data_IF_223992950808
#
_entry.id   IF_223992950808
#
_cell.length_a   1.000
_cell.length_b   1.000
_cell.length_c   1.000
_cell.angle_alpha   90.00
_cell.angle_beta   90.00
_cell.angle_gamma   90.00
#
_symmetry.space_group_name_H-M   'P 1'
#
loop_
_entity.id
_entity.type
_entity.pdbx_description
1 polymer ?
#
# COMPACT_ATOMS: atom_id res chain seq x y z
N UNK A 1 4.25 -11.21 -13.68
CA UNK A 1 2.64 -11.00 -14.06
C UNK A 1 2.24 -10.98 -12.74
N UNK A 2 1.20 -10.10 -12.29
CA UNK A 2 0.45 -10.05 -11.16
C UNK A 2 -0.15 -11.14 -10.84
N UNK A 3 -0.34 -11.43 -9.49
CA UNK A 3 -1.58 -12.57 -8.54
C UNK A 3 -3.10 -12.34 -9.12
N UNK A 4 -3.64 -12.05 -10.41
CA UNK A 4 -4.30 -10.89 -10.60
C UNK A 4 -5.41 -12.21 -11.45
N UNK A 5 -6.67 -12.65 -10.87
CA UNK A 5 -7.86 -13.91 -11.51
C UNK A 5 -8.96 -13.00 -11.97
N UNK A 6 -9.56 -13.35 -12.57
CA UNK A 6 -10.90 -13.11 -12.82
C UNK A 6 -11.57 -14.54 -12.93
N UNK A 7 -12.48 -14.29 -12.14
CA UNK A 7 -13.07 -15.89 -12.27
C UNK A 7 -14.71 -15.43 -11.77
N UNK A 8 -15.67 -15.98 -12.73
CA UNK A 8 -17.33 -15.15 -12.91
C UNK A 8 -17.62 -13.72 -12.32
N UNK A 9 -16.83 -12.85 -13.16
CA UNK A 9 -16.81 -11.68 -12.92
C UNK A 9 -16.29 -11.20 -11.56
N UNK A 10 -15.51 -12.05 -10.71
CA UNK A 10 -15.15 -11.65 -9.43
C UNK A 10 -13.77 -11.51 -9.34
N UNK A 11 -13.15 -10.84 -8.75
CA UNK A 11 -11.69 -10.49 -8.87
C UNK A 11 -10.73 -11.38 -7.71
N UNK A 12 -9.71 -11.91 -7.81
CA UNK A 12 -9.15 -12.71 -6.68
C UNK A 12 -7.40 -11.89 -6.88
N UNK A 13 -7.00 -10.56 -5.97
CA UNK A 13 -6.21 -10.15 -6.07
C UNK A 13 -5.02 -10.12 -4.93
N UNK A 14 -3.32 -10.75 -5.63
CA UNK A 14 -2.65 -10.34 -3.99
C UNK A 14 -1.70 -8.99 -4.31
N UNK A 15 -2.17 -8.55 -3.13
CA UNK A 15 -0.88 -6.89 -2.85
C UNK A 15 -0.31 -6.79 -2.20
N UNK A 16 0.44 -5.97 -2.16
CA UNK A 16 1.58 -5.77 -0.88
C UNK A 16 1.64 -3.64 -0.83
N UNK A 17 1.74 -4.07 0.62
CA UNK A 17 2.17 -2.28 0.84
C UNK A 17 3.13 -2.25 1.64
N UNK A 18 3.77 -0.84 1.98
CA UNK A 18 4.70 -0.59 3.52
C UNK A 18 4.86 0.63 3.53
N UNK A 19 4.75 0.42 4.93
CA UNK A 19 4.73 1.95 5.84
C UNK A 19 5.81 2.34 6.30
N UNK A 20 6.39 3.40 5.19
CA UNK A 20 7.83 3.82 5.47
C UNK A 20 8.01 4.80 6.19
N UNK A 21 8.54 5.05 7.28
CA UNK A 21 7.95 5.65 8.52
C UNK A 21 9.73 7.03 8.83
N UNK A 22 9.60 7.84 8.71
CA UNK A 22 10.92 8.88 9.45
C UNK A 22 10.04 9.86 9.56
N UNK A 23 10.46 10.03 11.20
CA UNK A 23 10.50 11.68 11.64
C UNK A 23 9.08 11.81 12.11
N UNK A 24 8.67 10.35 12.46
CA UNK A 24 6.86 10.59 12.98
C UNK A 24 6.01 10.92 11.22
N UNK A 25 6.44 10.45 10.39
CA UNK A 25 5.81 10.91 9.18
C UNK A 25 5.83 9.57 8.21
N UNK A 26 4.78 8.95 7.90
CA UNK A 26 4.58 8.06 6.94
C UNK A 26 4.08 8.05 5.43
N UNK A 27 4.99 7.91 4.57
CA UNK A 27 4.87 8.17 3.02
C UNK A 27 3.90 7.19 2.60
N UNK A 28 2.29 8.26 1.89
CA UNK A 28 1.18 8.28 1.23
C UNK A 28 1.72 8.18 -0.13
N UNK A 29 0.53 7.48 -0.83
CA UNK A 29 0.30 7.25 -2.09
C UNK A 29 -0.96 8.36 -2.50
N UNK A 30 -0.91 8.94 -3.67
CA UNK A 30 -2.13 9.74 -4.25
C UNK A 30 -2.08 9.57 -5.31
N UNK A 31 -3.18 9.12 -5.79
CA UNK A 31 -3.72 9.43 -7.63
C UNK A 31 -4.54 10.49 -7.70
N UNK A 32 -4.10 11.50 -8.60
CA UNK A 32 -4.61 12.61 -9.15
C UNK A 32 -6.09 12.53 -9.81
N UNK A 33 -6.40 11.28 -9.76
CA UNK A 33 -7.71 10.99 -10.40
C UNK A 33 -8.95 10.58 -9.19
N UNK A 34 -8.25 10.44 -7.44
CA UNK A 34 -9.14 9.78 -7.14
C UNK A 34 -8.84 11.00 -5.35
N UNK A 35 -10.05 10.09 -4.95
CA UNK A 35 -9.69 10.88 -3.74
C UNK A 35 -8.88 10.43 -2.26
N UNK A 36 -9.12 9.23 -2.61
CA UNK A 36 -8.06 8.17 -0.88
C UNK A 36 -6.67 8.40 -1.32
N UNK A 37 -6.03 8.44 -0.35
CA UNK A 37 -4.98 7.78 -0.04
C UNK A 37 -4.35 5.98 0.08
N UNK A 38 -3.18 5.75 -0.26
CA UNK A 38 -3.09 4.61 0.16
C UNK A 38 -1.69 4.47 0.56
N UNK A 39 -1.16 2.94 0.83
CA UNK A 39 0.38 2.98 1.47
C UNK A 39 0.81 2.55 -0.03
N UNK A 40 2.25 3.08 -0.12
CA UNK A 40 2.75 2.59 -1.57
C UNK A 40 2.97 1.21 -1.86
N UNK A 41 2.82 0.47 -2.78
CA UNK A 41 2.70 -0.57 -2.78
C UNK A 41 2.34 -1.13 -4.10
N UNK A 42 1.92 -2.18 -4.73
CA UNK A 42 1.49 -3.01 -5.93
C UNK A 42 1.06 -4.43 -5.72
N UNK A 43 0.82 -5.22 -7.10
CA UNK A 43 0.56 -6.21 -7.28
C UNK A 43 1.96 -7.25 -6.92
N UNK A 44 1.74 -8.10 -5.93
CA UNK A 44 2.40 -9.45 -6.06
C UNK A 44 2.62 -10.19 -7.78
N UNK A 45 3.69 -10.57 -7.74
CA UNK A 45 4.08 -11.66 -9.03
C UNK A 45 3.50 -12.93 -8.69
N UNK A 46 3.22 -13.69 -9.48
CA UNK A 46 3.40 -15.10 -9.55
C UNK A 46 4.63 -15.66 -9.40
N UNK A 47 5.36 -16.44 -7.92
CA UNK A 47 7.03 -17.30 -7.58
C UNK A 47 7.68 -15.74 -6.94
N UNK A 48 7.10 -14.54 -7.02
CA UNK A 48 7.31 -13.23 -6.01
C UNK A 48 7.11 -13.82 -4.67
N UNK A 49 7.92 -13.54 -3.89
CA UNK A 49 7.55 -12.91 -2.34
C UNK A 49 6.75 -12.34 -2.13
N UNK A 50 6.05 -11.48 -1.05
CA UNK A 50 5.41 -10.10 -0.86
C UNK A 50 6.61 -9.40 -0.42
N UNK A 51 7.60 -10.01 0.11
CA UNK A 51 8.96 -8.81 0.51
C UNK A 51 9.46 -8.58 -1.15
N UNK A 52 9.79 -9.63 -1.93
CA UNK A 52 10.56 -9.48 -2.74
C UNK A 52 9.59 -8.48 -3.77
N UNK A 53 8.13 -8.64 -4.13
CA UNK A 53 7.39 -7.68 -4.66
C UNK A 53 7.08 -5.77 -3.84
N UNK A 54 7.26 -5.98 -2.67
CA UNK A 54 7.47 -4.66 -2.43
C UNK A 54 8.68 -4.15 -2.69
N UNK A 55 9.89 -4.32 -2.13
CA UNK A 55 11.21 -3.77 -2.88
C UNK A 55 10.98 -3.55 -4.55
N UNK A 56 10.99 -4.79 -5.31
CA UNK A 56 10.42 -3.96 -6.55
C UNK A 56 9.66 -2.82 -7.30
N UNK A 57 8.29 -3.15 -6.69
CA UNK A 57 7.72 -1.91 -6.85
C UNK A 57 7.67 -0.62 -6.19
N UNK A 58 8.70 -0.33 -5.01
CA UNK A 58 8.81 0.81 -4.98
C UNK A 58 9.87 1.18 -5.73
N UNK A 59 10.97 0.49 -5.75
CA UNK A 59 11.86 0.46 -7.40
C UNK A 59 11.54 0.86 -8.61
N UNK A 60 10.92 0.80 -8.91
CA UNK A 60 9.79 0.72 -10.09
C UNK A 60 9.10 1.93 -10.38
N UNK A 61 8.22 2.30 -9.20
CA UNK A 61 7.57 3.50 -9.18
C UNK A 61 8.06 4.86 -8.62
N UNK A 62 9.03 4.64 -8.00
CA UNK A 62 9.97 5.84 -7.51
C UNK A 62 11.26 5.62 -7.32
N UNK A 63 11.87 4.74 -7.99
CA UNK A 63 13.72 4.88 -8.05
C UNK A 63 14.20 4.58 -6.84
N UNK A 64 13.77 4.51 -5.49
CA UNK A 64 14.42 4.29 -4.33
C UNK A 64 14.44 3.18 -4.22
N UNK A 65 15.52 3.00 -3.05
CA UNK A 65 15.84 1.57 -2.71
C UNK A 65 15.54 1.95 -1.28
N UNK A 66 14.59 0.87 -0.71
CA UNK A 66 14.20 0.12 0.50
C UNK A 66 15.10 -1.08 1.22
N UNK A 67 14.49 -0.72 2.86
CA UNK A 67 14.96 -2.31 3.80
C UNK A 67 13.95 -2.53 3.83
N UNK A 68 13.29 -4.01 4.09
CA UNK A 68 12.10 -4.37 4.72
C UNK A 68 12.80 -5.01 5.95
N UNK A 69 11.61 -4.17 7.34
CA UNK A 69 12.36 -5.08 8.40
C UNK A 69 11.15 -6.32 9.02
N UNK A 70 9.65 -6.18 8.64
CA UNK A 70 9.04 -6.87 9.03
C UNK A 70 7.60 -7.17 8.58
N UNK A 71 6.72 -8.06 7.91
CA UNK A 71 5.62 -7.66 7.81
C UNK A 71 4.24 -7.79 8.93
N UNK A 72 4.02 -6.65 9.13
CA UNK A 72 3.01 -6.03 10.56
C UNK A 72 1.85 -6.51 10.31
N UNK A 73 0.92 -6.44 8.90
CA UNK A 73 -0.51 -6.80 9.05
C UNK A 73 -0.70 -7.84 7.95
N UNK A 74 -1.51 -8.69 7.74
CA UNK A 74 -2.68 -9.58 6.86
C UNK A 74 -3.96 -8.94 6.53
N UNK A 75 -4.29 -8.32 5.09
CA UNK A 75 -5.78 -8.30 5.45
C UNK A 75 -6.29 -8.99 4.32
N UNK A 76 -7.35 -9.72 4.99
CA UNK A 76 -8.56 -10.33 3.79
C UNK A 76 -9.37 -9.24 3.63
N UNK A 77 -9.53 -8.22 2.32
CA UNK A 77 -10.53 -7.56 2.04
C UNK A 77 -11.44 -7.53 0.89
N UNK A 78 -12.13 -7.50 1.01
CA UNK A 78 -13.42 -8.12 0.70
C UNK A 78 -14.68 -7.05 0.49
N UNK A 79 -14.58 -6.41 -0.78
CA UNK A 79 -15.19 -5.42 -1.58
C UNK A 79 -15.33 -5.47 -2.85
N UNK A 80 -16.18 -3.87 -2.92
CA UNK A 80 -16.92 -4.16 -4.40
C UNK A 80 -16.46 -2.22 -5.00
N UNK A 81 -15.73 -2.31 -6.13
CA UNK A 81 -14.99 -1.17 -6.77
C UNK A 81 -16.02 -1.11 -8.31
N UNK A 82 -16.63 -0.10 -8.81
CA UNK A 82 -17.11 -0.10 -10.29
C UNK A 82 -18.24 -1.33 -10.23
N UNK A 83 -19.04 -2.06 -9.49
CA UNK A 83 -19.61 -3.35 -10.17
C UNK A 83 -19.04 -4.43 -9.82
N UNK A 84 -17.63 -4.64 -9.78
CA UNK A 84 -16.38 -5.67 -9.62
C UNK A 84 -16.45 -6.11 -7.71
N UNK A 85 -16.87 -7.52 -7.54
CA UNK A 85 -16.39 -7.57 -6.44
C UNK A 85 -14.72 -8.07 -6.01
N UNK A 86 -14.24 -7.69 -5.22
CA UNK A 86 -12.56 -7.92 -5.06
C UNK A 86 -12.61 -9.17 -4.00
N UNK A 87 -11.97 -10.40 -3.76
CA UNK A 87 -11.24 -10.64 -2.72
C UNK A 87 -10.13 -10.32 -2.93
N UNK A 88 -9.11 -9.57 -1.45
CA UNK A 88 -7.94 -8.89 -2.11
C UNK A 88 -7.22 -9.79 -0.56
N UNK A 89 -6.06 -10.19 -1.06
CA UNK A 89 -5.00 -10.60 0.32
C UNK A 89 -4.10 -9.50 0.12
N UNK A 90 -3.84 -8.79 1.11
CA UNK A 90 -3.19 -8.10 1.73
C UNK A 90 -2.08 -7.86 2.28
N UNK A 91 -1.25 -7.67 2.08
CA UNK A 91 0.25 -7.78 2.97
C UNK A 91 0.79 -6.51 3.19
N UNK A 92 1.34 -6.30 4.51
CA UNK A 92 1.73 -4.50 4.94
C UNK A 92 2.93 -4.95 5.42
N UNK A 93 3.73 -4.31 4.96
CA UNK A 93 5.42 -4.20 5.71
C UNK A 93 5.56 -2.90 6.67
N UNK A 94 6.67 -3.18 7.08
CA UNK A 94 7.23 -1.89 7.79
C UNK A 94 8.87 -1.54 7.05
N UNK A 95 9.26 -0.63 6.77
CA UNK A 95 10.76 -1.12 6.25
C UNK A 95 11.62 1.16 6.32
N UNK A 96 12.19 0.75 5.61
CA UNK A 96 12.90 2.11 6.09
C UNK A 96 13.73 2.62 4.51
N UNK A 97 13.95 3.84 4.36
CA UNK A 97 14.87 4.11 2.87
C UNK A 97 16.35 3.63 3.36
N UNK A 98 16.82 3.20 2.26
CA UNK A 98 18.57 3.02 2.21
C UNK A 98 19.10 4.64 2.42
N UNK A 99 18.56 5.31 1.24
CA UNK A 99 19.32 6.34 1.74
C UNK A 99 18.38 7.52 2.50
N UNK A 100 19.57 8.78 2.57
CA UNK A 100 18.20 9.90 3.26
C UNK A 100 17.51 10.29 2.42
N UNK A 101 16.61 10.96 2.91
CA UNK A 101 15.15 11.24 1.97
C UNK A 101 14.50 12.66 2.63
N UNK A 102 14.61 13.42 2.18
CA UNK A 102 13.69 15.09 2.66
C UNK A 102 12.32 14.78 2.55
N UNK A 103 11.70 14.08 4.02
CA UNK A 103 10.12 14.31 4.37
C UNK A 103 9.26 15.08 3.56
N UNK A 104 9.85 16.96 3.34
CA UNK A 104 8.99 18.10 2.92
C UNK A 104 9.03 17.84 1.59
N UNK A 105 9.49 17.05 0.51
CA UNK A 105 9.72 17.04 -0.81
C UNK A 105 8.56 16.19 -0.96
N UNK A 106 7.86 16.23 -2.20
CA UNK A 106 6.63 15.25 -2.95
C UNK A 106 7.40 14.54 -3.62
N UNK A 107 7.35 12.90 -3.91
CA UNK A 107 7.91 12.00 -4.69
C UNK A 107 6.96 11.86 -6.25
N UNK A 108 7.40 11.62 -7.46
CA UNK A 108 6.73 11.53 -8.75
C UNK A 108 6.94 10.03 -8.82
N UNK A 109 5.75 9.53 -9.48
CA UNK A 109 5.84 8.91 -9.74
C UNK A 109 6.59 8.54 -11.39
N UNK A 110 7.37 7.88 -11.07
CA UNK A 110 8.58 7.55 -12.66
C UNK A 110 8.30 6.75 -13.58
N UNK A 111 7.38 5.78 -13.60
CA UNK A 111 6.68 5.18 -14.81
C UNK A 111 5.33 5.82 -15.63
N UNK A 112 5.50 7.37 -15.35
CA UNK A 112 4.66 8.24 -16.10
C UNK A 112 3.15 8.06 -15.55
N UNK A 113 2.94 7.54 -14.52
CA UNK A 113 1.46 7.29 -13.89
C UNK A 113 1.03 8.58 -12.93
N UNK A 114 -0.27 9.24 -12.78
CA UNK A 114 -0.80 10.51 -12.16
C UNK A 114 -0.69 10.27 -10.56
N UNK A 115 0.65 9.63 -10.33
CA UNK A 115 0.47 9.21 -8.60
C UNK A 115 1.64 10.13 -8.26
N UNK A 116 1.35 10.65 -6.85
CA UNK A 116 2.32 11.29 -6.30
C UNK A 116 2.48 10.44 -4.82
N UNK A 117 3.71 10.95 -4.47
CA UNK A 117 3.95 10.33 -2.77
C UNK A 117 4.09 11.34 -1.77
N UNK A 118 3.92 11.61 -0.90
CA UNK A 118 4.10 12.29 0.10
C UNK A 118 4.04 11.45 1.35
N UNK A 119 4.87 12.52 2.69
CA UNK A 119 4.65 12.13 3.80
C UNK A 119 3.78 12.86 4.52
N UNK A 120 3.25 12.24 5.59
CA UNK A 120 2.32 12.46 6.49
C UNK A 120 2.52 12.70 7.87
N UNK A 121 2.04 13.47 8.53
CA UNK A 121 2.54 13.13 10.38
C UNK A 121 1.56 12.44 10.32
N UNK A 122 2.02 11.52 11.42
CA UNK A 122 1.25 10.39 11.69
C UNK A 122 0.08 10.54 12.65
N UNK A 123 0.54 11.47 13.52
CA UNK A 123 -0.72 12.54 14.93
C UNK A 123 -1.55 12.80 13.54
N UNK A 124 -1.66 13.42 12.42
CA UNK A 124 -2.77 13.67 11.84
C UNK A 124 -3.49 12.91 10.73
N UNK A 125 -2.97 11.78 11.14
CA UNK A 125 -3.17 10.82 9.80
C UNK A 125 -5.01 10.24 9.88
N UNK A 126 -5.91 10.35 10.94
CA UNK A 126 -7.46 10.84 10.82
C UNK A 126 -7.83 11.86 10.38
N UNK A 127 -7.10 12.64 9.77
CA UNK A 127 -7.89 13.48 8.64
C UNK A 127 -7.49 13.13 7.48
N UNK A 128 -7.03 11.66 6.92
CA UNK A 128 -6.49 11.54 5.83
C UNK A 128 -7.95 10.56 5.48
N UNK A 129 -8.20 10.33 4.28
CA UNK A 129 -8.68 9.30 3.97
C UNK A 129 -8.31 8.31 3.14
N UNK A 130 -7.81 7.24 3.71
CA UNK A 130 -6.63 5.90 3.45
C UNK A 130 -7.73 4.98 3.43
N UNK A 131 -7.72 3.93 2.17
CA UNK A 131 -7.94 2.63 1.97
C UNK A 131 -7.14 1.49 1.81
N UNK A 132 -7.23 0.41 2.26
CA UNK A 132 -8.42 -0.08 2.68
C UNK A 132 -8.55 0.58 4.30
N UNK A 133 -9.76 0.73 5.04
CA UNK A 133 -10.41 1.62 5.93
C UNK A 133 -9.26 1.28 7.37
N UNK A 134 -9.21 -0.10 7.18
CA UNK A 134 -8.51 -1.00 8.20
C UNK A 134 -6.54 0.33 8.21
N UNK A 135 -6.43 0.63 6.83
CA UNK A 135 -4.60 1.06 7.12
C UNK A 135 -4.68 1.55 8.47
N UNK A 136 -5.36 2.94 8.53
CA UNK A 136 -5.25 3.87 9.48
C UNK A 136 -4.58 2.90 11.00
N UNK A 137 -5.70 1.85 11.77
CA UNK A 137 -5.02 1.33 12.61
C UNK A 137 -3.87 0.64 12.46
N UNK A 138 -3.69 -0.40 11.25
CA UNK A 138 -2.03 -0.82 11.03
C UNK A 138 -1.12 0.29 11.31
N UNK A 139 -1.21 1.61 10.63
CA UNK A 139 0.02 2.68 11.55
C UNK A 139 -0.35 3.40 12.34
N UNK A 140 -1.28 3.16 13.20
CA UNK A 140 -1.10 3.12 14.82
C UNK A 140 -0.78 2.08 15.80
N UNK A 141 -0.21 1.12 15.40
CA UNK A 141 0.10 -0.46 15.68
C UNK A 141 -0.92 -0.77 16.46
N UNK A 142 -1.91 -1.02 15.81
CA UNK A 142 -3.04 -1.83 16.63
C UNK A 142 -3.47 -3.07 16.08
N UNK A 143 -2.59 -3.83 15.08
CA UNK A 143 -2.73 -5.37 14.55
C UNK A 143 -1.84 -6.52 13.64
N UNK A 144 -2.59 -7.24 13.74
CA UNK A 144 -1.72 -8.47 13.31
C UNK A 144 -2.11 -9.08 11.86
N UNK A 145 -3.49 -9.44 12.49
CA UNK A 145 -4.53 -9.98 10.79
C UNK A 145 -5.33 -9.13 11.07
N UNK A 146 -6.26 -8.83 10.02
CA UNK A 146 -7.40 -8.57 9.58
C UNK A 146 -8.63 -8.94 8.80
N UNK A 147 -9.44 -8.74 8.60
CA UNK A 147 -10.47 -9.28 7.83
C UNK A 147 -11.56 -8.00 7.70
N UNK A 148 -11.46 -7.22 6.25
CA UNK A 148 -12.24 -5.91 6.39
C UNK A 148 -13.10 -6.58 5.30
N UNK A 149 -14.08 -6.68 5.54
CA UNK A 149 -15.30 -6.80 4.90
C UNK A 149 -16.78 -5.84 4.63
N UNK A 150 -16.64 -5.18 3.53
CA UNK A 150 -17.15 -4.49 2.73
C UNK A 150 -18.80 -4.34 2.67
N UNK A 151 -19.09 -5.83 1.92
CA UNK A 151 -19.43 -6.43 0.98
C UNK A 151 -19.90 -7.93 2.01
N UNK A 152 -21.33 -8.17 1.37
CA UNK A 152 -22.19 -9.60 1.96
C UNK A 152 -22.31 -10.80 1.02
#
# INVERSE_FOLDING_TARGET
MDIRIIIDGMKLNVRVGIMLIKDNKVLLHKNDNRDNYCLPGGGVHFLESSEEAIIREIKEETGLDIKVDECVSTIENLFEHDGIKFHEIYFIYKGTFVDDIDTNKIIENIEGKPIKYGFVDIDKIDDYYILPVVTKDIIKNKTSHIINREIK
#
